data_IF_324378718389
#
_entry.id   IF_324378718389
#
_cell.length_a   1.000
_cell.length_b   1.000
_cell.length_c   1.000
_cell.angle_alpha   90.00
_cell.angle_beta   90.00
_cell.angle_gamma   90.00
#
_symmetry.space_group_name_H-M   'P 1'
#
loop_
_entity.id
_entity.type
_entity.pdbx_description
1 polymer ?
#
# COMPACT_ATOMS: atom_id res chain seq x y z
N UNK A 1 -21.38 -5.12 -3.06
CA UNK A 1 -20.16 -4.93 -4.30
C UNK A 1 -18.66 -5.22 -3.73
N UNK A 2 -17.66 -6.24 -4.03
CA UNK A 2 -16.72 -5.98 -3.49
C UNK A 2 -15.46 -4.91 -3.69
N UNK A 3 -14.94 -5.00 -2.89
CA UNK A 3 -13.67 -3.56 -2.29
C UNK A 3 -12.48 -3.91 -2.69
N UNK A 4 -11.73 -3.65 -3.37
CA UNK A 4 -10.06 -4.09 -3.49
C UNK A 4 -9.39 -3.03 -3.11
N UNK A 5 -8.31 -2.97 -2.11
CA UNK A 5 -7.37 -1.96 -1.39
C UNK A 5 -6.01 -2.12 -2.44
N UNK A 6 -6.35 -0.93 -3.25
CA UNK A 6 -4.38 -0.75 -3.88
C UNK A 6 -3.30 0.08 -2.94
N UNK A 7 -2.42 -0.44 -2.85
CA UNK A 7 -1.50 -0.24 -1.89
C UNK A 7 -0.28 0.10 -2.93
N UNK A 8 0.47 1.58 -2.98
CA UNK A 8 1.22 1.93 -3.63
C UNK A 8 1.83 3.44 -3.06
N UNK A 9 3.84 2.96 -3.60
CA UNK A 9 3.91 4.54 -3.27
C UNK A 9 3.78 5.84 -4.52
N UNK A 10 2.42 6.83 -4.54
CA UNK A 10 1.84 7.20 -5.12
C UNK A 10 2.60 8.51 -5.72
N UNK A 11 3.85 8.72 -4.83
CA UNK A 11 4.80 9.77 -5.66
C UNK A 11 5.52 9.36 -6.87
N UNK A 12 5.68 7.95 -6.77
CA UNK A 12 6.69 7.26 -7.99
C UNK A 12 5.64 6.65 -8.76
N UNK A 13 4.55 5.87 -8.08
CA UNK A 13 3.97 4.53 -8.95
C UNK A 13 2.27 4.95 -8.89
N UNK A 14 2.00 6.39 -9.64
CA UNK A 14 0.60 6.73 -9.68
C UNK A 14 0.05 6.13 -10.71
N UNK A 15 1.13 6.39 -11.33
CA UNK A 15 0.52 5.73 -13.32
C UNK A 15 0.12 4.44 -12.99
N UNK A 16 1.00 3.27 -12.51
CA UNK A 16 1.01 2.30 -12.38
C UNK A 16 -0.45 1.49 -11.72
N UNK A 17 -0.89 2.35 -10.23
CA UNK A 17 -1.65 2.25 -9.29
C UNK A 17 -3.05 2.60 -9.80
N UNK A 18 -3.02 3.65 -11.02
CA UNK A 18 -4.07 4.02 -11.43
C UNK A 18 -4.56 3.09 -12.61
N UNK A 19 -4.06 2.61 -13.57
CA UNK A 19 -3.88 1.64 -14.34
C UNK A 19 -4.79 0.68 -13.24
N UNK A 20 -3.73 0.09 -12.34
CA UNK A 20 -4.61 -1.12 -11.15
C UNK A 20 -5.94 -0.66 -11.20
N UNK A 21 -6.22 0.57 -10.72
CA UNK A 21 -7.65 1.05 -10.10
C UNK A 21 -8.83 0.83 -11.27
N UNK A 22 -8.42 1.40 -12.32
CA UNK A 22 -9.32 1.27 -13.34
C UNK A 22 -9.68 -0.09 -14.19
N UNK A 23 -8.60 -0.82 -14.27
CA UNK A 23 -8.76 -2.35 -14.57
C UNK A 23 -9.79 -2.86 -13.37
N UNK A 24 -9.56 -3.18 -12.28
CA UNK A 24 -10.62 -3.34 -11.22
C UNK A 24 -12.12 -2.78 -11.49
N UNK A 25 -11.89 -1.53 -11.49
CA UNK A 25 -13.25 -0.43 -11.71
C UNK A 25 -14.00 -1.29 -12.92
N UNK A 26 -13.83 -1.76 -13.98
CA UNK A 26 -13.76 -2.13 -15.04
C UNK A 26 -14.40 -4.07 -14.78
N UNK A 27 -13.63 -4.05 -14.18
CA UNK A 27 -14.09 -5.80 -14.06
C UNK A 27 -15.24 -5.58 -12.75
N UNK A 28 -15.95 -4.55 -12.21
CA UNK A 28 -17.26 -4.68 -11.56
C UNK A 28 -16.78 -4.65 -10.49
N UNK A 29 -15.23 -4.51 -9.69
CA UNK A 29 -15.03 -3.95 -7.93
C UNK A 29 -14.94 -2.09 -7.94
N UNK A 30 -15.40 -2.44 -6.28
CA UNK A 30 -14.82 -1.05 -5.84
C UNK A 30 -13.32 -1.07 -5.78
N UNK A 31 -12.83 0.21 -5.85
CA UNK A 31 -11.34 0.61 -5.18
C UNK A 31 -11.32 1.54 -4.04
N UNK A 32 -10.22 1.18 -3.27
CA UNK A 32 -9.79 2.72 -2.27
C UNK A 32 -8.16 2.26 -2.23
N UNK A 33 -7.48 3.70 -2.65
CA UNK A 33 -6.41 3.87 -2.84
C UNK A 33 -5.77 4.28 -1.35
N UNK A 34 -4.41 3.79 -1.10
CA UNK A 34 -3.80 3.73 -0.12
C UNK A 34 -2.40 4.56 -0.68
N UNK A 35 -1.82 5.68 -0.08
CA UNK A 35 -0.77 5.97 -0.29
C UNK A 35 0.15 6.09 0.97
N UNK A 36 1.82 5.35 0.33
CA UNK A 36 2.34 5.11 1.17
C UNK A 36 3.83 6.00 0.80
N UNK A 37 3.78 6.61 0.30
CA UNK A 37 5.06 7.21 -0.64
C UNK A 37 5.65 8.67 0.86
N UNK A 38 6.47 8.67 0.88
CA UNK A 38 7.79 8.87 1.47
C UNK A 38 8.37 10.35 1.60
N UNK A 39 8.93 10.75 0.46
CA UNK A 39 9.63 11.67 -0.61
C UNK A 39 8.44 12.62 -1.24
N UNK A 40 7.98 12.15 -2.25
CA UNK A 40 7.29 13.16 -3.20
C UNK A 40 5.46 13.44 -2.75
N UNK A 41 5.39 14.52 -3.21
CA UNK A 41 3.51 14.26 -3.22
C UNK A 41 3.20 13.25 -4.42
N UNK A 42 2.40 12.63 -3.47
CA UNK A 42 1.09 11.73 -4.91
C UNK A 42 0.89 12.08 -6.20
N UNK A 43 0.68 11.85 -7.40
CA UNK A 43 0.55 12.24 -8.49
C UNK A 43 -0.79 11.97 -8.58
N UNK A 44 -1.62 11.02 -7.77
CA UNK A 44 -3.03 11.02 -7.91
C UNK A 44 -3.22 10.73 -6.71
N UNK A 45 -4.89 11.65 -6.56
CA UNK A 45 -5.53 12.06 -5.21
C UNK A 45 -5.53 10.02 -4.70
N UNK A 46 -5.18 10.08 -2.97
CA UNK A 46 -5.31 8.89 -2.41
C UNK A 46 -6.60 9.30 -1.76
N UNK A 47 -7.35 7.89 -1.57
CA UNK A 47 -8.65 7.71 -0.87
C UNK A 47 -7.88 7.39 1.02
N UNK A 48 -7.02 6.95 1.20
CA UNK A 48 -6.27 7.09 1.91
C UNK A 48 -5.12 7.66 2.33
N UNK A 49 -4.67 8.76 2.30
CA UNK A 49 -3.20 9.86 2.83
C UNK A 49 -1.82 8.89 3.19
N UNK A 50 -1.19 9.00 3.09
CA UNK A 50 0.24 8.75 4.00
C UNK A 50 0.59 9.58 5.31
N UNK A 51 -0.20 11.05 5.07
CA UNK A 51 -0.12 11.25 6.43
C UNK A 51 -1.64 10.65 7.37
N UNK A 52 -2.53 9.77 7.22
CA UNK A 52 -3.27 8.86 7.50
C UNK A 52 -2.90 7.84 8.16
N UNK A 53 -1.62 7.30 7.61
CA UNK A 53 -0.75 6.13 7.34
C UNK A 53 -0.08 6.17 8.20
N UNK A 54 0.68 7.19 8.42
CA UNK A 54 1.69 7.88 9.64
C UNK A 54 1.38 7.68 10.34
N UNK A 55 -0.11 8.33 10.84
CA UNK A 55 -1.00 8.63 12.25
C UNK A 55 -0.84 7.28 12.48
N UNK A 56 -1.29 6.63 12.00
CA UNK A 56 -1.68 5.17 12.01
C UNK A 56 -0.85 3.99 12.77
N UNK A 57 0.67 4.41 12.38
CA UNK A 57 1.71 3.88 12.55
C UNK A 57 2.41 4.60 14.10
N UNK A 58 1.38 5.74 14.74
CA UNK A 58 1.86 6.60 15.88
C UNK A 58 3.08 7.46 15.90
N UNK A 59 2.98 7.76 14.01
CA UNK A 59 3.94 8.68 13.86
C UNK A 59 3.52 10.04 12.95
N UNK A 60 4.29 11.08 12.55
CA UNK A 60 4.05 12.44 11.59
C UNK A 60 4.81 11.73 10.09
N UNK A 61 4.35 12.87 9.30
CA UNK A 61 5.42 12.49 7.81
C UNK A 61 6.78 13.29 7.96
N UNK A 62 6.72 14.43 9.15
CA UNK A 62 7.40 14.97 9.32
C UNK A 62 8.82 13.77 9.79
N UNK A 63 8.40 13.12 11.24
CA UNK A 63 9.28 12.13 11.67
C UNK A 63 9.32 10.77 10.77
N UNK A 64 9.02 10.61 9.98
CA UNK A 64 9.41 9.64 8.53
C UNK A 64 10.50 9.90 7.95
N UNK A 65 10.17 11.45 7.57
CA UNK A 65 10.88 12.14 6.13
C UNK A 65 12.55 12.16 7.58
N UNK A 66 12.12 12.70 7.69
CA UNK A 66 13.55 12.26 9.17
C UNK A 66 14.27 11.46 9.32
N UNK A 67 13.86 9.78 8.81
CA UNK A 67 14.50 8.71 8.98
C UNK A 67 15.46 8.55 7.74
N UNK A 68 16.45 8.19 7.92
CA UNK A 68 17.82 8.15 6.97
C UNK A 68 17.76 7.00 6.80
N UNK A 69 17.34 5.99 6.91
CA UNK A 69 17.36 4.70 6.11
C UNK A 69 16.15 4.51 5.76
N UNK A 70 15.87 4.37 4.20
CA UNK A 70 14.72 4.47 3.32
C UNK A 70 13.82 2.97 3.84
N UNK A 71 14.49 1.91 4.05
CA UNK A 71 14.09 0.68 4.89
C UNK A 71 13.60 0.57 6.21
N UNK A 72 13.48 1.50 7.12
CA UNK A 72 13.04 2.08 8.05
C UNK A 72 12.15 3.29 8.31
N UNK A 73 12.03 3.67 7.09
CA UNK A 73 11.00 4.70 7.33
C UNK A 73 9.77 3.91 6.04
N UNK A 74 10.14 3.29 5.37
CA UNK A 74 8.94 2.22 4.89
C UNK A 74 8.51 1.11 5.44
N UNK A 75 9.51 0.66 6.50
CA UNK A 75 8.89 -0.38 7.58
C UNK A 75 7.88 0.06 8.46
N UNK A 76 7.92 1.30 8.85
CA UNK A 76 6.90 2.19 9.88
C UNK A 76 5.87 2.39 9.05
N UNK A 77 5.86 3.17 7.58
CA UNK A 77 4.91 3.21 6.65
C UNK A 77 4.46 2.01 6.49
N UNK A 78 4.73 0.68 6.74
CA UNK A 78 4.01 -0.45 6.19
C UNK A 78 3.21 -0.73 7.47
N UNK A 79 3.59 -0.88 8.76
CA UNK A 79 2.64 -1.43 9.80
C UNK A 79 1.60 -0.23 9.94
N UNK A 80 1.84 1.34 9.48
CA UNK A 80 0.55 1.96 9.95
C UNK A 80 -0.29 1.36 8.63
N UNK A 81 -0.07 1.18 7.39
CA UNK A 81 -0.69 0.86 6.42
C UNK A 81 -1.48 -0.48 6.56
N UNK A 82 -0.59 -1.59 7.34
CA UNK A 82 -1.46 -3.09 8.12
C UNK A 82 -2.34 -2.63 8.47
N UNK A 83 -2.18 -1.88 9.74
CA UNK A 83 -2.71 -1.56 10.76
C UNK A 83 -4.32 -0.94 10.22
N UNK A 84 -4.35 -0.01 9.41
CA UNK A 84 -5.39 0.64 8.60
C UNK A 84 -6.21 -0.42 7.77
N UNK A 85 -5.24 -1.93 6.83
CA UNK A 85 -5.51 -2.62 6.41
C UNK A 85 -6.67 -3.71 6.63
N UNK A 86 -5.79 -4.20 8.06
CA UNK A 86 -6.67 -5.04 9.18
C UNK A 86 -8.03 -4.27 9.56
N UNK A 87 -7.78 -3.08 10.02
CA UNK A 87 -9.44 -2.57 10.27
C UNK A 87 -10.54 -2.52 9.44
N UNK A 88 -9.65 -1.96 8.00
CA UNK A 88 -10.83 -1.99 7.46
C UNK A 88 -11.79 -3.38 6.54
N UNK A 89 -10.42 -4.38 6.82
CA UNK A 89 -10.97 -5.65 6.70
C UNK A 89 -12.38 -6.39 7.66
N UNK A 90 -11.87 -5.44 8.67
CA UNK A 90 -12.55 -6.46 10.14
C UNK A 90 -14.22 -5.37 10.01
N UNK A 91 -13.81 -4.29 9.63
CA UNK A 91 -15.07 -3.82 9.07
C UNK A 91 -16.24 -3.83 7.96
N UNK A 92 -15.74 -5.41 6.77
CA UNK A 92 -16.12 -5.33 5.95
C UNK A 92 -15.90 -4.71 4.79
N UNK A 93 -15.24 -3.70 5.17
CA UNK A 93 -15.04 -2.37 3.82
C UNK A 93 -13.97 -2.94 2.73
N UNK A 94 -13.18 -3.58 2.87
CA UNK A 94 -12.32 -4.45 2.09
C UNK A 94 -12.09 -6.07 1.78
N UNK A 95 -11.90 -6.59 0.57
CA UNK A 95 -12.36 -8.17 0.31
C UNK A 95 -11.03 -8.29 -0.19
N UNK A 96 -10.03 -7.64 -0.14
CA UNK A 96 -8.77 -8.30 -0.96
C UNK A 96 -7.93 -7.28 -1.19
N UNK A 97 -6.18 -7.14 -1.36
CA UNK A 97 -5.46 -6.21 -1.70
C UNK A 97 -4.56 -6.44 -3.02
N UNK A 98 -4.08 -5.69 -3.55
CA UNK A 98 -3.53 -5.49 -4.43
C UNK A 98 -2.36 -4.63 -4.15
N UNK A 99 -0.85 -4.64 -4.59
CA UNK A 99 0.10 -4.05 -4.30
C UNK A 99 1.44 -4.23 -5.87
N UNK A 100 1.89 -2.44 -6.11
CA UNK A 100 2.55 -3.05 -7.18
C UNK A 100 3.83 -1.74 -6.58
N UNK A 101 5.46 -2.42 -7.24
CA UNK A 101 6.20 -1.48 -7.09
C UNK A 101 7.75 -2.49 -7.09
N UNK A 102 8.58 -1.50 -7.15
CA UNK A 102 10.15 -2.60 -7.44
C UNK A 102 10.54 -2.42 -5.64
N UNK A 103 11.90 -3.31 -4.90
CA UNK A 103 12.40 -3.88 -3.96
C UNK A 103 11.61 -2.72 -2.78
N UNK A 104 11.63 -1.64 -2.87
CA UNK A 104 10.89 -1.07 -1.47
C UNK A 104 9.62 -1.30 -1.44
N UNK A 105 8.52 -0.84 -2.65
CA UNK A 105 7.45 -1.17 -2.74
C UNK A 105 6.89 -2.37 -2.72
N UNK A 106 7.64 -3.35 -2.63
CA UNK A 106 7.63 -4.93 -2.68
C UNK A 106 7.52 -4.83 -0.54
N UNK A 107 8.98 -4.12 -0.45
CA UNK A 107 9.08 -4.80 1.68
C UNK A 107 7.46 -3.77 1.73
N UNK A 108 6.84 -2.32 0.96
CA UNK A 108 5.70 -1.98 1.96
C UNK A 108 4.57 -2.69 1.62
N UNK A 109 4.28 -3.49 0.45
CA UNK A 109 2.76 -3.84 0.18
C UNK A 109 2.78 -5.04 0.68
N UNK A 110 4.23 -6.31 0.66
CA UNK A 110 3.87 -7.45 1.32
C UNK A 110 4.18 -7.51 2.96
N UNK A 111 4.79 -5.83 3.25
CA UNK A 111 4.47 -5.86 5.05
C UNK A 111 2.89 -5.65 5.22
N UNK A 112 2.34 -4.57 4.25
CA UNK A 112 0.87 -4.82 4.95
C UNK A 112 0.06 -5.53 4.92
N UNK A 113 0.33 -7.00 3.61
CA UNK A 113 -0.69 -7.95 3.40
C UNK A 113 -0.35 -9.02 4.24
N UNK A 114 0.79 -9.19 5.28
CA UNK A 114 1.19 -9.91 6.21
C UNK A 114 0.10 -9.72 7.50
N UNK A 115 -0.72 -8.32 7.30
CA UNK A 115 -1.18 -8.34 8.64
C UNK A 115 -2.87 -8.99 8.35
N UNK A 116 -3.03 -9.17 7.05
CA UNK A 116 -4.19 -9.83 6.60
C UNK A 116 -4.25 -10.85 7.04
N UNK A 117 -5.62 -11.94 7.74
CA UNK A 117 -5.89 -13.22 7.80
C UNK A 117 -5.36 -14.17 6.27
N UNK A 118 -5.13 -15.32 7.27
CA UNK A 118 -5.18 -16.15 5.77
C UNK A 118 -6.11 -16.23 5.33
N UNK A 119 -6.35 -17.09 3.71
CA UNK A 119 -7.68 -16.70 3.04
C UNK A 119 -8.19 -15.17 2.64
N UNK A 120 -7.39 -14.01 3.05
CA UNK A 120 -7.83 -12.69 2.10
C UNK A 120 -6.75 -12.50 1.11
N UNK A 121 -7.38 -12.74 -0.67
CA UNK A 121 -6.81 -12.38 -1.86
C UNK A 121 -5.88 -11.64 -1.78
N UNK A 122 -4.42 -11.68 -1.80
CA UNK A 122 -3.25 -10.81 -1.54
C UNK A 122 -2.29 -10.93 -3.09
N UNK A 123 -2.14 -9.87 -3.83
CA UNK A 123 -1.59 -10.01 -4.40
C UNK A 123 0.00 -8.89 -4.85
N UNK A 124 0.86 -9.18 -5.22
CA UNK A 124 1.57 -8.13 -4.86
C UNK A 124 2.76 -8.28 -6.79
N UNK A 125 2.36 -7.11 -7.47
CA UNK A 125 2.95 -7.16 -8.91
C UNK A 125 4.36 -6.49 -8.58
N UNK A 126 5.50 -7.12 -8.78
CA UNK A 126 7.13 -6.92 -8.55
C UNK A 126 8.22 -7.03 -9.35
N UNK A 127 8.67 -6.08 -9.88
CA UNK A 127 9.91 -6.67 -10.55
C UNK A 127 11.00 -7.65 -9.69
N UNK A 128 10.60 -7.74 -8.25
CA UNK A 128 11.52 -8.72 -7.25
C UNK A 128 11.00 -10.39 -7.16
N UNK A 129 9.78 -10.42 -7.98
CA UNK A 129 9.53 -11.79 -7.85
C UNK A 129 10.27 -12.95 -8.37
N UNK A 130 11.30 -12.61 -9.34
CA UNK A 130 12.22 -13.56 -10.01
C UNK A 130 14.01 -13.41 -9.47
N UNK A 131 13.77 -12.88 -8.18
CA UNK A 131 15.19 -12.26 -7.89
C UNK A 131 15.90 -13.93 -7.43
N UNK A 132 16.56 -14.64 -8.55
CA UNK A 132 16.94 -16.34 -8.93
C UNK A 132 18.18 -15.79 -7.82
N UNK A 133 18.80 -15.37 -6.74
CA UNK A 133 19.75 -15.70 -5.72
C UNK A 133 19.11 -17.61 -5.17
N UNK A 134 19.65 -18.50 -6.10
CA UNK A 134 20.02 -19.99 -5.56
C UNK A 134 21.12 -19.98 -5.65
#
# INVERSE_FOLDING_TARGET
MKTILVVATLDTKATEAGFIKEQIEVLGAKVLLLDGGVLGSPLIEPDITREEVAAAAGCSMEEIRNIKAEAEAIGKMSVGAGNIALKLYQEGKIHGIIGVGGGMGTAFGSGIMRALPIGVPKVMVTSQGANLMW
#
